data_IF_665167206993
#
_entry.id   IF_665167206993
#
_cell.length_a   1.000
_cell.length_b   1.000
_cell.length_c   1.000
_cell.angle_alpha   90.00
_cell.angle_beta   90.00
_cell.angle_gamma   90.00
#
_symmetry.space_group_name_H-M   'P 1'
#
loop_
_entity.id
_entity.type
_entity.pdbx_description
1 polymer ?
#
# COMPACT_ATOMS: atom_id res chain seq x y z
N UNK A 1 0.74 59.05 24.82
CA UNK A 1 0.70 58.87 25.97
C UNK A 1 1.93 57.36 25.79
N UNK A 2 2.79 57.08 26.95
CA UNK A 2 3.85 56.55 26.72
C UNK A 2 4.03 55.32 27.03
N UNK A 3 4.89 54.58 26.67
CA UNK A 3 5.27 52.89 26.04
C UNK A 3 6.01 52.72 27.90
N UNK A 4 6.05 51.70 27.90
CA UNK A 4 7.11 50.05 28.60
C UNK A 4 6.29 49.40 29.73
N UNK A 5 6.04 48.26 29.41
CA UNK A 5 7.17 47.10 29.17
C UNK A 5 7.97 46.14 30.39
N UNK A 6 7.98 44.50 30.92
CA UNK A 6 8.60 43.83 31.11
C UNK A 6 8.28 44.21 32.71
N UNK A 7 7.62 42.92 33.02
CA UNK A 7 8.31 42.40 34.34
C UNK A 7 8.35 40.20 33.77
N UNK A 8 9.56 39.88 33.54
CA UNK A 8 10.72 39.35 34.53
C UNK A 8 10.41 38.11 35.18
N UNK A 9 10.84 36.90 34.33
CA UNK A 9 10.94 35.58 35.80
C UNK A 9 11.91 35.82 36.90
N UNK A 10 11.35 34.69 37.42
CA UNK A 10 12.53 34.10 38.41
C UNK A 10 12.19 32.81 39.24
N UNK A 11 13.51 31.83 39.60
CA UNK A 11 12.89 30.54 39.45
C UNK A 11 12.31 29.74 40.86
N UNK A 12 12.17 28.05 40.91
CA UNK A 12 12.96 27.39 42.04
C UNK A 12 12.38 25.89 42.04
N UNK A 13 12.79 24.89 41.89
CA UNK A 13 12.76 23.78 42.90
C UNK A 13 11.88 22.55 42.45
N UNK A 14 12.55 21.50 41.97
CA UNK A 14 12.23 20.26 41.92
C UNK A 14 12.41 19.35 43.29
N UNK A 15 11.54 18.65 43.67
CA UNK A 15 12.09 17.26 43.02
C UNK A 15 10.94 16.10 43.46
N UNK A 16 10.99 15.16 42.38
CA UNK A 16 10.82 13.53 42.91
C UNK A 16 9.32 12.88 42.48
N UNK A 17 9.41 12.14 41.73
CA UNK A 17 8.43 10.75 41.83
C UNK A 17 7.23 10.86 41.06
N UNK A 18 6.79 10.36 39.69
CA UNK A 18 6.82 8.95 39.70
C UNK A 18 6.69 8.29 38.33
N UNK A 19 7.61 7.26 38.53
CA UNK A 19 8.09 6.40 37.37
C UNK A 19 6.66 5.68 37.48
N UNK A 20 5.46 5.55 35.99
CA UNK A 20 4.39 4.49 36.07
C UNK A 20 4.57 3.90 34.60
N UNK A 21 5.26 2.94 34.55
CA UNK A 21 4.54 1.69 33.64
C UNK A 21 4.67 2.21 31.87
N UNK A 22 5.73 2.28 31.21
CA UNK A 22 5.78 0.74 30.61
C UNK A 22 3.94 0.02 30.64
N UNK A 23 3.24 0.38 29.77
CA UNK A 23 2.49 -0.61 29.27
C UNK A 23 3.14 -1.42 27.97
N UNK A 24 3.98 -2.34 28.32
CA UNK A 24 4.32 -3.25 27.14
C UNK A 24 2.81 -4.36 27.63
N UNK A 25 2.08 -3.61 26.44
CA UNK A 25 0.87 -4.37 25.99
C UNK A 25 1.30 -5.66 24.52
N UNK A 26 2.14 -6.49 25.56
CA UNK A 26 2.20 -7.93 24.47
C UNK A 26 0.86 -8.52 24.24
N UNK A 27 0.31 -7.75 23.47
CA UNK A 27 -0.66 -8.48 22.45
C UNK A 27 -0.51 -8.72 21.64
N UNK A 28 0.31 -10.55 21.69
CA UNK A 28 0.30 -11.54 20.61
C UNK A 28 -0.82 -11.91 20.41
N UNK A 29 -1.64 -11.19 19.96
CA UNK A 29 -3.00 -11.58 20.01
C UNK A 29 -3.16 -11.46 18.39
N UNK A 30 -3.35 -12.85 17.92
CA UNK A 30 -3.48 -13.70 16.86
C UNK A 30 -4.66 -13.30 16.31
N UNK A 31 -4.97 -11.73 16.00
CA UNK A 31 -6.47 -10.90 15.24
C UNK A 31 -6.40 -10.70 13.84
N UNK A 32 -6.96 -11.01 12.99
CA UNK A 32 -6.83 -10.32 11.66
C UNK A 32 -7.34 -8.91 11.76
N UNK A 33 -7.05 -8.18 10.62
CA UNK A 33 -7.26 -6.65 10.57
C UNK A 33 -8.74 -6.47 10.86
N UNK A 34 -9.00 -5.49 12.15
CA UNK A 34 -10.02 -4.92 12.28
C UNK A 34 -11.04 -4.37 11.44
N UNK A 35 -12.15 -4.52 10.92
CA UNK A 35 -12.79 -3.89 9.79
C UNK A 35 -12.73 -2.89 9.39
N UNK A 36 -12.32 -1.73 10.45
CA UNK A 36 -11.89 -0.23 10.68
C UNK A 36 -10.68 -0.66 9.31
N UNK A 37 -9.81 -1.37 9.96
CA UNK A 37 -8.43 -1.06 8.82
C UNK A 37 -8.54 -1.76 8.01
N UNK A 38 -9.61 -2.44 7.32
CA UNK A 38 -9.85 -3.10 6.05
C UNK A 38 -10.77 -2.06 4.91
N UNK A 39 -11.43 -1.15 5.76
CA UNK A 39 -12.21 -0.20 5.31
C UNK A 39 -11.26 1.47 4.74
N UNK A 40 -10.15 1.51 5.72
CA UNK A 40 -9.12 2.29 5.80
C UNK A 40 -8.54 1.70 4.78
N UNK A 41 -8.29 1.07 4.43
CA UNK A 41 -6.99 0.12 3.57
C UNK A 41 -7.70 0.46 2.22
N UNK A 42 -8.92 0.12 2.02
CA UNK A 42 -9.59 -0.09 0.57
C UNK A 42 -9.78 1.00 0.32
N UNK A 43 -10.43 2.29 1.09
CA UNK A 43 -10.14 3.39 1.28
C UNK A 43 -8.65 4.09 0.16
N UNK A 44 -8.09 4.16 0.97
CA UNK A 44 -6.14 4.62 0.78
C UNK A 44 -6.38 3.64 -1.18
N UNK A 45 -6.69 2.43 -0.98
CA UNK A 45 -6.57 1.90 -2.30
C UNK A 45 -7.07 2.73 -3.46
N UNK A 46 -8.42 2.82 -3.19
CA UNK A 46 -9.23 3.29 -4.05
C UNK A 46 -8.28 4.78 -4.49
N UNK A 47 -8.13 5.45 -3.58
CA UNK A 47 -7.90 6.44 -3.78
C UNK A 47 -6.53 6.76 -4.49
N UNK A 48 -5.54 6.02 -4.58
CA UNK A 48 -4.44 6.03 -5.48
C UNK A 48 -5.20 5.46 -6.61
N UNK A 49 -6.00 4.39 -6.92
CA UNK A 49 -7.06 3.94 -8.11
C UNK A 49 -7.39 5.33 -8.99
N UNK A 50 -7.46 6.35 -8.59
CA UNK A 50 -8.15 7.61 -9.00
C UNK A 50 -6.80 8.35 -9.81
N UNK A 51 -6.04 8.03 -9.45
CA UNK A 51 -4.98 8.82 -9.98
C UNK A 51 -4.22 7.94 -11.11
N UNK A 52 -4.53 6.75 -11.81
CA UNK A 52 -3.98 5.84 -12.69
C UNK A 52 -3.92 6.75 -13.98
N UNK A 53 -2.69 5.98 -14.82
CA UNK A 53 -2.09 6.89 -16.22
C UNK A 53 -2.21 5.55 -16.68
N UNK A 54 -2.38 5.53 -18.62
CA UNK A 54 -2.13 4.17 -18.45
C UNK A 54 -0.73 4.12 -19.19
N UNK A 55 -0.02 3.15 -19.23
CA UNK A 55 1.11 2.70 -19.71
C UNK A 55 1.17 1.61 -20.47
N UNK A 56 1.96 1.49 -21.14
CA UNK A 56 2.78 0.14 -22.33
C UNK A 56 3.83 -0.81 -21.94
N UNK A 57 3.47 -1.36 -21.63
CA UNK A 57 4.76 -2.92 -21.31
C UNK A 57 4.43 -4.23 -22.53
N UNK A 58 5.74 -4.59 -22.93
CA UNK A 58 5.47 -5.25 -23.67
C UNK A 58 4.90 -5.51 -25.29
N UNK A 59 3.92 -4.12 -25.10
CA UNK A 59 3.24 -4.18 -26.47
C UNK A 59 2.00 -4.18 -25.93
N UNK A 60 1.73 -4.63 -24.44
CA UNK A 60 0.22 -4.76 -23.88
C UNK A 60 -0.38 -3.35 -23.25
N UNK A 61 -1.57 -2.97 -23.01
CA UNK A 61 -1.73 -1.48 -22.35
C UNK A 61 -2.14 -2.17 -20.78
N UNK A 62 -1.58 -1.15 -19.89
CA UNK A 62 -2.37 -1.08 -18.52
C UNK A 62 -2.10 -0.13 -17.93
N UNK A 63 -3.40 -0.11 -17.47
CA UNK A 63 -3.56 0.74 -16.09
C UNK A 63 -2.65 0.97 -15.01
N UNK A 64 -2.50 1.92 -14.45
CA UNK A 64 -1.02 2.11 -13.46
C UNK A 64 -1.15 3.01 -12.46
N UNK A 65 -0.80 2.89 -11.05
CA UNK A 65 -0.75 3.99 -10.02
C UNK A 65 -0.18 3.89 -9.23
N UNK A 66 0.66 4.73 -8.01
CA UNK A 66 1.40 4.51 -7.94
C UNK A 66 0.94 5.29 -6.57
N UNK A 67 1.27 5.25 -5.15
CA UNK A 67 1.01 5.56 -3.62
C UNK A 67 2.43 6.83 -3.85
N UNK A 68 1.23 7.95 -3.29
CA UNK A 68 2.45 9.15 -2.80
C UNK A 68 3.89 8.73 -2.08
N UNK A 69 3.76 7.93 -1.00
CA UNK A 69 4.49 7.68 -0.07
C UNK A 69 5.76 6.17 -1.31
N UNK A 70 5.30 6.17 -2.09
CA UNK A 70 5.89 5.17 -3.06
C UNK A 70 6.06 3.37 -2.49
N UNK A 71 4.74 3.37 -1.31
CA UNK A 71 5.06 1.87 -1.18
C UNK A 71 4.30 0.59 -1.35
N UNK A 72 3.55 1.34 -2.42
CA UNK A 72 2.68 0.30 -3.78
C UNK A 72 2.52 0.71 -4.31
N UNK A 73 2.21 0.07 -5.60
CA UNK A 73 1.58 0.35 -7.10
C UNK A 73 0.28 -0.35 -6.91
N UNK A 74 -0.85 -0.22 -7.70
CA UNK A 74 -1.68 -1.12 -8.63
C UNK A 74 -1.69 -0.77 -10.13
N UNK A 75 -1.71 -2.14 -10.49
CA UNK A 75 -1.55 -2.40 -12.42
C UNK A 75 -3.16 -2.97 -12.70
N UNK A 76 -3.57 -2.82 -13.57
CA UNK A 76 -4.54 -3.43 -14.15
C UNK A 76 -4.38 -3.58 -16.00
N UNK A 77 -4.84 -4.49 -16.44
CA UNK A 77 -4.89 -4.56 -17.70
C UNK A 77 -5.45 -3.90 -18.34
N UNK A 78 -5.50 -2.70 -19.10
CA UNK A 78 -6.76 -1.52 -19.92
C UNK A 78 -7.13 -2.27 -20.70
N UNK A 79 -6.74 -3.56 -21.40
CA UNK A 79 -7.86 -4.32 -22.92
C UNK A 79 -7.98 -5.54 -22.19
N UNK A 80 -9.24 -5.98 -22.98
CA UNK A 80 -9.63 -7.87 -22.91
C UNK A 80 -8.37 -8.45 -23.95
N UNK A 81 -8.68 -9.55 -23.96
CA UNK A 81 -7.60 -10.33 -24.41
C UNK A 81 -6.42 -10.68 -24.72
N UNK A 82 -5.72 -10.54 -23.76
CA UNK A 82 -3.69 -10.90 -23.65
C UNK A 82 -4.06 -11.65 -22.09
N UNK A 83 -3.14 -11.96 -22.23
CA UNK A 83 -2.57 -12.72 -20.92
C UNK A 83 -1.37 -12.20 -20.51
N UNK A 84 -1.47 -11.95 -18.86
CA UNK A 84 -0.24 -11.59 -18.25
C UNK A 84 -0.07 -12.77 -16.90
N UNK A 85 1.27 -12.57 -16.55
CA UNK A 85 1.77 -13.09 -15.16
C UNK A 85 1.71 -12.04 -14.36
N UNK A 86 2.07 -12.98 -13.10
CA UNK A 86 2.66 -12.29 -11.70
C UNK A 86 4.05 -11.17 -12.01
N UNK A 87 5.14 -11.99 -12.91
CA UNK A 87 5.93 -11.67 -12.89
C UNK A 87 5.95 -10.29 -14.33
N UNK A 88 4.73 -10.32 -14.72
CA UNK A 88 4.95 -8.92 -15.99
C UNK A 88 4.22 -7.92 -15.72
N UNK A 89 3.65 -8.31 -14.22
CA UNK A 89 2.52 -7.19 -13.49
C UNK A 89 4.28 -6.41 -12.55
N UNK A 90 5.26 -7.14 -12.52
CA UNK A 90 6.11 -6.84 -11.42
C UNK A 90 7.80 -5.75 -12.45
N UNK A 91 7.66 -6.90 -13.36
CA UNK A 91 8.37 -5.49 -14.44
C UNK A 91 7.89 -4.66 -14.76
N UNK A 92 6.88 -4.90 -15.07
CA UNK A 92 6.02 -3.51 -15.68
C UNK A 92 5.93 -2.24 -14.75
N UNK A 93 5.48 -2.72 -13.18
CA UNK A 93 5.69 -1.76 -12.16
C UNK A 93 7.34 -1.20 -12.21
N UNK A 94 8.21 -2.16 -11.88
CA UNK A 94 9.74 -1.91 -11.54
C UNK A 94 10.26 -0.91 -12.76
N UNK A 95 9.87 -1.29 -13.84
CA UNK A 95 10.11 -0.60 -14.88
C UNK A 95 9.41 1.19 -14.95
N UNK A 96 8.05 1.28 -14.52
CA UNK A 96 7.59 2.83 -14.76
C UNK A 96 8.30 3.58 -13.24
N UNK A 97 8.61 2.40 -12.01
CA UNK A 97 8.82 3.64 -10.70
C UNK A 97 10.06 3.30 -10.62
N UNK A 98 11.16 2.26 -11.25
CA UNK A 98 12.56 2.46 -10.88
C UNK A 98 12.74 1.90 -9.34
N UNK A 99 11.99 1.07 -8.60
CA UNK A 99 11.79 0.40 -7.48
C UNK A 99 11.83 -1.23 -8.14
N UNK A 100 12.29 -2.03 -6.61
CA UNK A 100 11.99 -3.36 -6.53
C UNK A 100 10.14 -3.43 -6.40
N UNK A 101 9.72 -4.50 -7.12
CA UNK A 101 8.67 -4.30 -7.21
C UNK A 101 8.42 -5.88 -6.56
N UNK A 102 7.30 -6.16 -5.86
CA UNK A 102 6.83 -7.41 -5.38
C UNK A 102 5.40 -7.72 -5.62
N UNK A 103 4.87 -8.83 -6.27
CA UNK A 103 3.49 -9.22 -6.43
C UNK A 103 2.97 -9.85 -5.22
N UNK A 104 2.02 -9.57 -4.64
CA UNK A 104 1.68 -9.87 -3.68
C UNK A 104 0.05 -11.48 -3.30
N UNK A 105 0.63 -12.54 -4.07
CA UNK A 105 -0.20 -13.19 -4.25
C UNK A 105 -1.26 -13.64 -3.66
N UNK A 106 -1.34 -13.02 -1.95
CA UNK A 106 -2.50 -12.98 -1.62
C UNK A 106 -3.30 -14.14 -0.88
N UNK A 107 -4.33 -13.83 -1.91
CA UNK A 107 -5.53 -15.13 -1.98
C UNK A 107 -4.92 -15.86 -3.09
N UNK A 108 -4.83 -15.72 -4.07
CA UNK A 108 -3.81 -16.63 -5.18
C UNK A 108 -2.95 -17.91 -4.20
N UNK A 109 -1.97 -17.22 -3.57
CA UNK A 109 -0.90 -18.39 -2.93
C UNK A 109 -1.96 -19.76 -2.44
N UNK A 110 -3.16 -19.08 -2.27
CA UNK A 110 -4.25 -20.52 -1.87
C UNK A 110 -4.49 -20.95 -2.49
N UNK A 111 -4.69 -20.62 -4.37
CA UNK A 111 -5.39 -21.47 -5.31
C UNK A 111 -4.06 -22.44 -5.79
N UNK A 112 -4.54 -23.65 -5.40
CA UNK A 112 -3.51 -25.03 -6.06
C UNK A 112 -3.54 -24.98 -7.43
N UNK A 113 -2.37 -24.97 -7.36
CA UNK A 113 -1.52 -24.52 -8.83
C UNK A 113 -1.26 -23.69 -9.51
N UNK A 114 -1.26 -22.56 -8.49
CA UNK A 114 -0.97 -20.92 -8.82
C UNK A 114 0.78 -21.00 -8.70
N UNK A 115 1.60 -20.20 -9.87
CA UNK A 115 2.74 -19.88 -9.70
C UNK A 115 3.11 -18.54 -10.38
N UNK A 116 3.98 -17.77 -10.29
CA UNK A 116 4.14 -16.62 -10.57
C UNK A 116 4.14 -16.38 -12.39
N UNK A 117 4.14 -17.68 -13.22
CA UNK A 117 4.23 -17.56 -14.76
C UNK A 117 2.47 -18.03 -15.06
N UNK A 118 1.65 -18.20 -13.98
CA UNK A 118 0.04 -18.74 -14.21
C UNK A 118 -0.21 -17.45 -14.86
N UNK A 119 -1.39 -17.36 -15.75
CA UNK A 119 -2.18 -16.71 -16.32
C UNK A 119 -2.95 -15.97 -15.68
N UNK A 120 -2.70 -14.63 -15.16
CA UNK A 120 -3.60 -14.06 -14.12
C UNK A 120 -5.20 -13.71 -15.00
N UNK A 121 -5.15 -13.57 -16.23
CA UNK A 121 -6.52 -13.05 -16.80
C UNK A 121 -7.48 -13.94 -16.34
N UNK A 122 -7.62 -15.05 -16.56
CA UNK A 122 -8.05 -16.08 -16.28
C UNK A 122 -9.14 -16.12 -14.62
N UNK A 123 -7.64 -15.70 -14.15
CA UNK A 123 -8.45 -15.77 -12.68
C UNK A 123 -9.50 -14.30 -12.54
N UNK A 124 -8.73 -12.78 -13.15
CA UNK A 124 -9.23 -12.10 -12.67
C UNK A 124 -10.31 -12.20 -13.71
N UNK A 125 -10.90 -12.27 -14.75
CA UNK A 125 -12.25 -12.72 -15.33
C UNK A 125 -13.10 -13.61 -14.70
N UNK A 126 -13.14 -14.55 -13.65
CA UNK A 126 -13.66 -15.02 -12.64
C UNK A 126 -13.83 -14.48 -11.42
N UNK A 127 -13.37 -13.08 -11.44
CA UNK A 127 -13.45 -12.42 -9.78
C UNK A 127 -14.58 -11.20 -10.49
N UNK A 128 -15.61 -10.93 -9.84
CA UNK A 128 -16.93 -10.07 -10.20
C UNK A 128 -16.80 -8.76 -10.00
N UNK A 129 -15.48 -8.75 -8.94
CA UNK A 129 -15.93 -7.24 -8.14
C UNK A 129 -13.65 -7.11 -8.28
N UNK A 130 -13.02 -7.89 -8.48
CA UNK A 130 -11.77 -7.80 -8.81
C UNK A 130 -11.10 -6.71 -10.44
N UNK A 131 -10.75 -5.95 -9.92
CA UNK A 131 -10.23 -5.05 -10.92
C UNK A 131 -8.59 -4.32 -10.93
N UNK A 132 -8.37 -4.51 -10.18
CA UNK A 132 -6.60 -4.09 -9.96
C UNK A 132 -5.84 -5.26 -8.98
N UNK A 133 -4.66 -5.27 -9.55
CA UNK A 133 -3.22 -6.04 -8.53
C UNK A 133 -3.11 -4.80 -7.81
N UNK A 134 -2.45 -5.14 -6.56
CA UNK A 134 -1.40 -4.37 -5.32
C UNK A 134 0.00 -5.01 -5.72
N UNK A 135 0.86 -4.75 -5.66
CA UNK A 135 2.17 -4.64 -6.02
C UNK A 135 2.49 -3.55 -5.05
N UNK A 136 3.84 -4.30 -3.48
CA UNK A 136 4.36 -3.75 -2.61
C UNK A 136 5.68 -3.47 -3.36
N UNK A 137 6.11 -1.91 -3.36
CA UNK A 137 7.49 -1.23 -3.72
C UNK A 137 8.54 -1.66 -2.62
N UNK A 138 9.25 -1.80 -2.94
CA UNK A 138 10.94 -1.01 -2.08
C UNK A 138 11.78 0.07 -3.17
N UNK A 139 11.59 1.14 -2.24
CA UNK A 139 12.53 2.18 -2.59
C UNK A 139 13.27 2.53 -1.90
#
# INVERSE_FOLDING_TARGET
MKKQSVHKQAPGVLPGIALAALVAMSACEFGGPFPEDVAASKAINDAVWETRTRITFNGAPYEFAVSDTRDFAQIAPAAPNFAYTAADLEQAVAAETGCSAVFQGGFLDRLEGYTPDTNLRSTQEGLTSFNRWRIDLSC
#
